data_IF_966697127016
#
_entry.id   IF_966697127016
#
_cell.length_a   1.000
_cell.length_b   1.000
_cell.length_c   1.000
_cell.angle_alpha   90.00
_cell.angle_beta   90.00
_cell.angle_gamma   90.00
#
_symmetry.space_group_name_H-M   'P 1'
#
loop_
_entity.id
_entity.type
_entity.pdbx_description
1 polymer ?
#
# COMPACT_ATOMS: atom_id res chain seq x y z
N UNK A 1 -31.98 -25.73 -14.97
CA UNK A 1 -31.87 -24.71 -16.01
C UNK A 1 -30.89 -23.46 -15.02
N UNK A 2 -31.24 -23.24 -14.26
CA UNK A 2 -30.75 -22.08 -13.15
C UNK A 2 -29.24 -22.46 -13.01
N UNK A 3 -28.76 -23.55 -12.83
CA UNK A 3 -27.46 -23.81 -12.33
C UNK A 3 -26.84 -23.58 -13.49
N UNK A 4 -27.01 -23.59 -15.03
CA UNK A 4 -26.19 -23.06 -15.87
C UNK A 4 -26.10 -21.93 -16.27
N UNK A 5 -27.01 -21.38 -15.60
CA UNK A 5 -27.25 -19.56 -15.92
C UNK A 5 -26.04 -19.26 -14.80
N UNK A 6 -25.98 -19.41 -13.67
CA UNK A 6 -25.17 -19.39 -12.45
C UNK A 6 -23.58 -19.39 -13.23
N UNK A 7 -23.45 -20.74 -13.05
CA UNK A 7 -22.17 -21.10 -13.70
C UNK A 7 -21.49 -20.51 -15.02
N UNK A 8 -22.77 -20.00 -15.81
CA UNK A 8 -22.18 -19.19 -16.60
C UNK A 8 -21.76 -17.99 -16.27
N UNK A 9 -22.93 -17.39 -15.51
CA UNK A 9 -22.63 -15.87 -14.69
C UNK A 9 -20.91 -15.84 -13.88
N UNK A 10 -20.67 -16.64 -13.15
CA UNK A 10 -19.50 -16.62 -12.49
C UNK A 10 -18.53 -16.81 -13.42
N UNK A 11 -18.58 -17.72 -14.19
CA UNK A 11 -17.29 -17.89 -15.91
C UNK A 11 -17.56 -16.38 -16.01
N UNK A 12 -18.40 -16.01 -16.38
CA UNK A 12 -18.06 -14.49 -17.13
C UNK A 12 -17.64 -14.05 -16.42
N UNK A 13 -18.00 -13.57 -15.24
CA UNK A 13 -17.56 -12.16 -14.25
C UNK A 13 -16.00 -12.82 -13.77
N UNK A 14 -15.24 -14.45 -13.63
CA UNK A 14 -14.14 -14.29 -13.31
C UNK A 14 -13.20 -13.87 -14.33
N UNK A 15 -13.72 -14.14 -16.04
CA UNK A 15 -13.29 -13.72 -16.95
C UNK A 15 -12.88 -12.09 -16.93
N UNK A 16 -13.80 -11.18 -16.88
CA UNK A 16 -13.90 -9.83 -16.54
C UNK A 16 -13.02 -9.48 -15.49
N UNK A 17 -12.94 -10.14 -14.21
CA UNK A 17 -12.36 -9.47 -12.80
C UNK A 17 -10.52 -9.67 -13.22
N UNK A 18 -10.39 -11.09 -13.67
CA UNK A 18 -9.45 -11.23 -13.80
C UNK A 18 -8.56 -10.95 -14.88
N UNK A 19 -9.20 -10.58 -16.18
CA UNK A 19 -8.46 -10.06 -17.34
C UNK A 19 -8.89 -8.72 -17.35
N UNK A 20 -9.45 -7.94 -17.19
CA UNK A 20 -9.69 -6.48 -16.87
C UNK A 20 -9.80 -5.61 -15.96
N UNK A 21 -10.54 -6.21 -15.15
CA UNK A 21 -10.84 -5.81 -13.66
C UNK A 21 -11.77 -4.20 -13.62
N UNK A 22 -11.23 -3.00 -13.50
CA UNK A 22 -12.09 -2.05 -13.28
C UNK A 22 -12.03 -1.04 -14.84
N UNK A 23 -11.71 -2.25 -15.94
CA UNK A 23 -11.35 -1.22 -17.06
C UNK A 23 -12.48 -1.28 -17.90
N UNK A 24 -13.19 -0.34 -18.86
CA UNK A 24 -14.51 -0.47 -20.06
C UNK A 24 -13.87 -1.30 -21.36
N UNK A 25 -14.49 -2.48 -21.19
CA UNK A 25 -13.92 -2.97 -22.09
C UNK A 25 -15.58 -3.85 -23.01
N UNK A 26 -15.63 -4.06 -24.35
CA UNK A 26 -16.51 -4.54 -25.07
C UNK A 26 -16.98 -5.77 -24.60
N UNK A 27 -18.67 -5.88 -24.30
CA UNK A 27 -18.80 -7.15 -24.00
C UNK A 27 -18.60 -8.46 -24.94
N UNK A 28 -18.72 -8.05 -26.25
CA UNK A 28 -18.28 -9.20 -27.31
C UNK A 28 -16.89 -9.88 -26.93
N UNK A 29 -15.72 -8.78 -26.72
CA UNK A 29 -14.37 -9.41 -26.26
C UNK A 29 -14.36 -10.24 -25.47
N UNK A 30 -14.79 -9.80 -23.92
CA UNK A 30 -15.18 -10.64 -23.24
C UNK A 30 -15.94 -11.76 -23.55
N UNK A 31 -16.76 -12.25 -24.32
CA UNK A 31 -17.25 -13.47 -25.02
C UNK A 31 -16.66 -14.68 -25.13
N UNK A 32 -15.34 -13.97 -26.06
CA UNK A 32 -14.89 -14.19 -27.19
C UNK A 32 -13.59 -14.99 -26.07
N UNK A 33 -12.90 -14.44 -25.12
CA UNK A 33 -11.90 -14.75 -24.01
C UNK A 33 -12.85 -15.88 -23.57
N UNK A 34 -13.92 -15.92 -22.92
CA UNK A 34 -15.24 -17.03 -22.41
C UNK A 34 -14.79 -18.35 -22.98
N UNK A 35 -15.23 -18.04 -23.93
CA UNK A 35 -15.41 -19.36 -25.19
C UNK A 35 -14.22 -19.91 -25.71
N UNK A 36 -12.79 -18.78 -25.64
CA UNK A 36 -11.58 -19.41 -25.61
C UNK A 36 -11.45 -20.94 -24.94
N UNK A 37 -11.77 -20.94 -23.73
CA UNK A 37 -11.83 -22.06 -22.63
C UNK A 37 -12.59 -22.87 -23.19
N UNK A 38 -12.07 -24.30 -23.61
CA UNK A 38 -12.92 -25.39 -24.12
C UNK A 38 -13.93 -26.09 -23.25
N UNK A 39 -13.94 -25.62 -21.67
CA UNK A 39 -14.90 -26.18 -20.80
C UNK A 39 -16.23 -25.25 -20.28
N UNK A 40 -16.30 -23.89 -21.26
CA UNK A 40 -17.23 -23.02 -20.80
C UNK A 40 -18.78 -23.59 -20.99
N UNK A 41 -19.48 -22.55 -20.45
CA UNK A 41 -20.87 -23.23 -20.95
C UNK A 41 -21.49 -22.07 -22.19
N UNK A 42 -22.17 -22.73 -23.17
CA UNK A 42 -22.22 -21.90 -24.23
C UNK A 42 -23.63 -20.99 -23.92
N UNK A 43 -24.01 -19.91 -24.19
CA UNK A 43 -24.84 -19.06 -24.06
C UNK A 43 -26.23 -19.69 -24.54
N UNK A 44 -26.33 -20.55 -25.43
CA UNK A 44 -27.80 -21.57 -25.61
C UNK A 44 -27.75 -22.56 -24.38
N UNK A 45 -27.32 -22.78 -23.39
CA UNK A 45 -27.41 -23.69 -22.37
C UNK A 45 -27.70 -22.48 -21.41
N UNK A 46 -28.14 -21.25 -21.08
CA UNK A 46 -28.78 -20.45 -20.00
C UNK A 46 -29.96 -19.54 -20.39
N UNK A 47 -30.31 -18.89 -19.47
CA UNK A 47 -31.52 -18.32 -19.79
C UNK A 47 -31.54 -16.98 -20.57
N UNK A 48 -30.34 -16.64 -21.06
CA UNK A 48 -30.62 -15.68 -21.71
C UNK A 48 -30.48 -15.82 -23.08
N UNK A 49 -31.19 -15.09 -24.33
CA UNK A 49 -31.07 -15.12 -25.74
C UNK A 49 -29.83 -14.99 -26.21
N UNK A 50 -29.46 -13.88 -25.61
CA UNK A 50 -28.42 -13.14 -26.56
C UNK A 50 -27.49 -12.26 -24.98
N UNK A 51 -26.06 -12.39 -26.02
CA UNK A 51 -25.30 -11.51 -25.00
C UNK A 51 -25.83 -10.15 -24.39
N UNK A 52 -26.37 -9.49 -25.15
CA UNK A 52 -27.19 -8.16 -24.95
C UNK A 52 -28.30 -8.28 -23.80
N UNK A 53 -29.47 -8.76 -23.69
CA UNK A 53 -30.20 -9.25 -22.71
C UNK A 53 -29.32 -9.89 -21.23
N UNK A 54 -28.13 -10.47 -21.69
CA UNK A 54 -27.40 -11.01 -20.50
C UNK A 54 -26.32 -9.72 -19.85
N UNK A 55 -25.69 -9.05 -20.50
CA UNK A 55 -25.16 -7.81 -20.41
C UNK A 55 -25.96 -6.48 -19.97
N UNK A 56 -27.86 -6.40 -19.94
CA UNK A 56 -28.74 -5.72 -19.72
C UNK A 56 -29.00 -6.24 -18.36
N UNK A 57 -29.13 -7.30 -17.66
CA UNK A 57 -29.47 -8.22 -16.80
C UNK A 57 -27.80 -7.90 -15.68
N UNK A 58 -26.57 -8.15 -16.45
CA UNK A 58 -25.99 -7.62 -15.39
C UNK A 58 -25.92 -6.41 -14.58
N UNK A 59 -26.75 -5.26 -15.56
CA UNK A 59 -26.79 -3.99 -15.18
C UNK A 59 -27.53 -4.08 -14.65
N UNK A 60 -28.93 -4.58 -14.36
CA UNK A 60 -29.71 -4.62 -13.46
C UNK A 60 -29.45 -4.73 -12.00
N UNK A 61 -28.59 -5.79 -12.24
CA UNK A 61 -28.29 -6.65 -10.86
C UNK A 61 -26.97 -5.98 -10.31
N UNK A 62 -26.46 -4.79 -10.70
CA UNK A 62 -25.90 -4.03 -10.27
C UNK A 62 -24.38 -4.34 -9.89
N UNK A 63 -23.98 -5.29 -10.81
CA UNK A 63 -22.36 -6.16 -10.51
C UNK A 63 -21.70 -5.20 -11.91
N UNK A 64 -22.06 -5.09 -12.90
CA UNK A 64 -21.36 -3.96 -13.80
C UNK A 64 -21.82 -3.10 -14.01
N UNK A 65 -21.08 -2.05 -14.21
CA UNK A 65 -21.43 -0.55 -14.95
C UNK A 65 -21.57 -1.76 -16.55
N UNK A 66 -22.69 -0.98 -17.51
CA UNK A 66 -22.98 -1.08 -18.31
C UNK A 66 -23.52 -0.24 -19.40
N UNK A 67 -22.75 0.52 -20.33
CA UNK A 67 -23.17 1.62 -21.49
C UNK A 67 -23.67 0.55 -22.80
N UNK A 68 -24.26 1.25 -23.35
CA UNK A 68 -24.32 1.40 -25.09
C UNK A 68 -23.64 2.33 -25.78
N UNK A 69 -23.42 1.97 -26.80
CA UNK A 69 -22.35 2.84 -28.00
C UNK A 69 -22.85 2.48 -29.50
N UNK A 70 -22.23 3.14 -29.81
CA UNK A 70 -23.08 3.30 -31.63
C UNK A 70 -21.93 1.73 -32.07
N UNK A 71 -20.40 1.73 -31.09
CA UNK A 71 -19.94 0.38 -31.53
C UNK A 71 -20.33 -1.30 -30.74
N UNK A 72 -21.50 -1.01 -30.00
CA UNK A 72 -21.86 -2.29 -28.80
C UNK A 72 -22.22 -1.82 -27.87
N UNK A 73 -22.10 -2.83 -26.84
CA UNK A 73 -22.73 -2.55 -25.71
C UNK A 73 -20.89 -3.30 -25.02
N UNK A 74 -20.87 -1.84 -23.99
CA UNK A 74 -19.72 -2.19 -22.82
C UNK A 74 -19.73 -2.40 -21.66
N UNK A 75 -19.25 -3.10 -21.17
CA UNK A 75 -19.64 -3.77 -19.44
C UNK A 75 -17.91 -3.37 -18.83
N UNK A 76 -18.42 -2.79 -17.95
CA UNK A 76 -17.22 -2.90 -16.52
C UNK A 76 -17.53 -2.91 -15.03
N UNK A 77 -16.45 -3.89 -14.90
CA UNK A 77 -16.79 -4.65 -13.76
C UNK A 77 -16.75 -3.68 -12.41
N UNK A 78 -17.63 -3.71 -11.57
CA UNK A 78 -17.95 -2.94 -10.01
C UNK A 78 -17.15 -3.71 -9.14
N UNK A 79 -16.15 -3.66 -8.96
CA UNK A 79 -15.20 -4.73 -7.24
C UNK A 79 -15.46 -3.78 -6.46
N UNK A 80 -16.37 -3.68 -5.74
CA UNK A 80 -17.27 -3.75 -4.18
C UNK A 80 -15.81 -3.69 -3.41
N UNK A 81 -14.96 -4.87 -3.28
CA UNK A 81 -14.17 -4.73 -2.33
C UNK A 81 -12.82 -3.83 -2.58
N UNK A 82 -12.21 -4.09 -3.66
CA UNK A 82 -11.29 -2.66 -4.74
C UNK A 82 -11.84 -1.54 -4.28
N UNK A 83 -13.16 -1.11 -4.15
CA UNK A 83 -13.81 0.32 -3.71
C UNK A 83 -13.46 0.54 -2.49
N UNK A 84 -13.74 -0.66 -1.62
CA UNK A 84 -13.19 -0.22 0.12
C UNK A 84 -11.95 -0.36 0.04
N UNK A 85 -10.98 -1.23 -0.54
CA UNK A 85 -9.70 -1.02 -0.22
C UNK A 85 -8.82 0.07 -0.63
N UNK A 86 -9.61 0.70 -1.87
CA UNK A 86 -8.88 1.96 -2.30
C UNK A 86 -9.20 2.93 -1.25
N UNK A 87 -10.93 3.19 -0.35
CA UNK A 87 -10.87 3.94 0.32
C UNK A 87 -10.28 3.71 1.19
N UNK A 88 -9.88 2.67 1.68
CA UNK A 88 -8.83 2.13 3.03
C UNK A 88 -7.32 3.23 3.02
N UNK A 89 -6.91 2.94 1.91
CA UNK A 89 -5.76 3.53 1.26
C UNK A 89 -5.71 4.92 1.48
N UNK A 90 -6.92 5.63 0.65
CA UNK A 90 -6.98 6.93 0.34
C UNK A 90 -7.02 7.42 1.85
N UNK A 91 -7.28 6.64 2.74
CA UNK A 91 -7.89 7.38 4.65
C UNK A 91 -7.03 7.39 4.82
N UNK A 92 -5.95 6.52 4.73
CA UNK A 92 -4.34 6.13 5.69
C UNK A 92 -3.11 7.29 4.96
N UNK A 93 -3.52 7.90 3.50
CA UNK A 93 -2.83 8.61 2.99
C UNK A 93 -3.49 9.69 3.46
N UNK A 94 -4.33 10.17 3.50
CA UNK A 94 -5.04 11.45 3.99
C UNK A 94 -4.37 11.72 5.71
N UNK A 95 -4.76 10.22 6.46
CA UNK A 95 -4.42 10.51 7.31
C UNK A 95 -2.62 10.61 7.82
N UNK A 96 -2.13 10.38 7.13
CA UNK A 96 -0.03 10.73 7.38
C UNK A 96 0.10 11.93 6.87
N UNK A 97 -0.87 12.50 5.97
CA UNK A 97 -0.54 13.52 5.33
C UNK A 97 -1.54 14.53 6.28
N UNK A 98 -1.88 14.81 7.30
CA UNK A 98 -2.52 15.30 8.60
C UNK A 98 -1.75 14.75 9.66
N UNK A 99 -1.14 14.15 9.82
CA UNK A 99 0.08 13.72 10.44
C UNK A 99 1.46 14.42 10.45
N UNK A 100 1.97 14.53 9.17
CA UNK A 100 2.74 15.05 9.12
C UNK A 100 2.98 16.77 8.90
N UNK A 101 1.71 17.29 8.67
CA UNK A 101 1.25 18.71 8.70
C UNK A 101 1.16 18.55 10.28
N UNK A 102 0.98 18.12 11.35
CA UNK A 102 0.94 18.22 12.79
C UNK A 102 2.28 18.39 13.21
N UNK A 103 2.94 17.50 12.80
CA UNK A 103 4.48 17.07 12.99
C UNK A 103 5.19 18.47 12.67
N UNK A 104 5.21 19.12 11.47
CA UNK A 104 5.68 20.19 11.01
C UNK A 104 5.46 21.13 12.04
N UNK A 105 4.05 21.38 12.14
CA UNK A 105 3.38 22.80 12.92
C UNK A 105 4.39 22.65 13.96
N UNK A 106 4.76 21.16 14.98
CA UNK A 106 5.30 21.30 16.23
C UNK A 106 6.88 21.38 16.32
N UNK A 107 7.70 21.05 15.41
CA UNK A 107 8.83 21.32 14.80
C UNK A 107 9.20 22.89 14.58
N UNK A 108 8.78 22.83 13.98
CA UNK A 108 8.68 24.96 13.52
C UNK A 108 8.06 25.86 15.40
N UNK A 109 7.23 25.60 15.52
CA UNK A 109 7.15 25.68 17.16
C UNK A 109 7.95 26.07 17.74
N UNK A 110 8.75 24.78 18.25
CA UNK A 110 10.16 24.01 18.69
C UNK A 110 11.01 24.98 18.27
N UNK A 111 11.64 25.13 16.59
CA UNK A 111 12.49 26.15 16.42
C UNK A 111 12.09 27.08 16.58
N UNK A 112 11.18 27.80 16.80
CA UNK A 112 11.19 29.29 16.58
C UNK A 112 10.99 29.86 18.41
N UNK A 113 10.69 28.64 19.24
CA UNK A 113 11.00 29.30 20.53
C UNK A 113 12.44 29.11 21.39
N UNK A 114 13.24 27.82 20.46
CA UNK A 114 14.46 27.82 20.56
C UNK A 114 15.68 29.06 19.73
N UNK A 115 15.18 29.30 18.86
CA UNK A 115 15.45 30.86 17.72
C UNK A 115 15.02 32.13 19.16
N UNK A 116 14.42 32.04 19.55
CA UNK A 116 13.16 33.15 20.31
C UNK A 116 14.29 32.93 21.96
N UNK A 117 14.83 32.16 22.55
CA UNK A 117 15.88 31.67 23.30
C UNK A 117 16.90 31.59 23.16
N UNK A 118 17.65 31.99 22.55
CA UNK A 118 18.79 32.03 21.24
C UNK A 118 18.88 34.21 21.29
N UNK A 119 18.10 34.32 21.07
CA UNK A 119 17.81 35.62 20.74
C UNK A 119 18.23 36.42 22.28
N UNK A 120 17.35 36.26 23.09
CA UNK A 120 17.18 36.44 24.01
C UNK A 120 18.07 35.88 25.28
N UNK A 121 19.19 35.36 24.97
CA UNK A 121 20.73 35.17 25.60
C UNK A 121 21.86 35.91 24.90
N UNK A 122 21.24 37.00 23.96
CA UNK A 122 22.84 37.90 23.17
C UNK A 122 22.59 39.23 24.02
N UNK A 123 22.41 39.06 25.29
CA UNK A 123 22.61 40.62 25.97
C UNK A 123 23.08 40.48 27.54
N UNK A 124 22.86 39.22 28.07
CA UNK A 124 23.62 39.10 29.23
C UNK A 124 24.97 37.45 29.13
N UNK A 125 25.77 37.73 28.28
CA UNK A 125 26.99 36.47 28.35
C UNK A 125 27.84 36.56 28.07
N UNK A 126 28.55 37.49 28.33
CA UNK A 126 30.16 37.97 28.60
C UNK A 126 30.92 38.00 29.55
N UNK A 127 30.25 37.13 30.41
CA UNK A 127 31.15 37.14 31.98
C UNK A 127 31.05 36.52 33.12
N UNK A 128 30.23 34.64 32.34
CA UNK A 128 30.79 33.31 33.42
C UNK A 128 30.55 32.27 32.85
N UNK A 129 31.44 32.30 31.94
CA UNK A 129 32.58 31.19 30.92
C UNK A 129 33.86 30.81 31.70
N UNK A 130 34.39 31.32 32.70
CA UNK A 130 35.35 31.01 33.78
C UNK A 130 35.09 30.77 35.29
N UNK A 131 34.08 30.06 35.73
CA UNK A 131 34.40 29.77 37.02
C UNK A 131 34.57 28.32 37.55
N UNK A 132 35.69 27.33 37.30
CA UNK A 132 35.66 26.48 38.08
C UNK A 132 35.15 25.55 38.03
N UNK A 133 35.41 23.94 37.55
CA UNK A 133 35.05 22.86 38.01
C UNK A 133 36.19 22.54 39.13
N UNK A 134 35.39 23.16 40.62
CA UNK A 134 35.79 22.05 41.92
C UNK A 134 35.88 20.67 41.74
N UNK A 135 36.94 20.07 41.70
CA UNK A 135 37.04 18.27 42.04
C UNK A 135 37.65 18.41 43.61
N UNK A 136 36.23 17.96 44.44
CA UNK A 136 36.44 17.57 46.03
C UNK A 136 37.05 15.89 45.72
N UNK A 137 38.67 16.29 46.04
CA UNK A 137 39.49 15.32 46.53
C UNK A 137 38.63 14.34 47.93
N UNK A 138 38.17 12.88 48.17
CA UNK A 138 37.64 12.46 48.59
C UNK A 138 36.95 10.80 48.16
N UNK A 139 38.11 9.88 48.26
CA UNK A 139 38.65 8.91 48.15
C UNK A 139 37.14 8.13 48.39
N UNK A 140 37.01 7.42 47.14
CA UNK A 140 35.94 5.82 46.87
C UNK A 140 36.78 5.26 45.98
N UNK A 141 37.41 4.31 46.15
CA UNK A 141 37.55 3.19 44.68
C UNK A 141 36.31 2.48 43.96
N UNK A 142 36.22 3.46 42.87
CA UNK A 142 34.95 2.61 41.88
C UNK A 142 35.56 1.80 41.04
N UNK A 143 34.99 0.32 41.65
CA UNK A 143 35.37 -0.81 41.32
C UNK A 143 34.75 -1.36 39.79
N UNK A 144 34.73 -0.76 38.50
CA UNK A 144 33.58 -1.30 37.69
C UNK A 144 34.37 -2.63 37.04
N UNK A 145 33.94 -3.69 38.10
CA UNK A 145 33.73 -5.25 37.42
C UNK A 145 33.13 -5.19 36.17
N UNK A 146 33.93 -5.88 34.83
CA UNK A 146 33.49 -6.13 34.24
C UNK A 146 33.58 -7.37 34.19
N UNK A 147 31.91 -8.62 34.31
CA UNK A 147 32.06 -9.56 34.48
C UNK A 147 32.26 -10.10 32.56
N UNK A 148 33.11 -10.83 32.13
CA UNK A 148 33.19 -11.43 31.01
C UNK A 148 32.68 -12.92 31.26
N UNK A 149 31.10 -12.70 31.00
CA UNK A 149 30.52 -14.16 30.65
C UNK A 149 30.52 -14.69 29.03
N UNK A 150 31.68 -15.54 28.87
CA UNK A 150 31.92 -16.69 28.39
C UNK A 150 30.77 -17.28 27.30
N UNK A 151 30.01 -16.84 26.78
CA UNK A 151 28.74 -18.20 26.18
C UNK A 151 28.54 -17.45 24.72
N UNK A 152 29.40 -18.67 23.33
CA UNK A 152 28.56 -19.23 22.35
C UNK A 152 27.92 -18.03 21.44
N UNK A 153 27.99 -18.42 19.97
CA UNK A 153 26.81 -18.16 19.04
C UNK A 153 28.17 -17.62 17.46
N UNK A 154 28.87 -17.95 17.31
CA UNK A 154 29.62 -17.40 15.95
C UNK A 154 28.48 -17.90 14.64
N UNK A 155 27.64 -16.86 14.17
CA UNK A 155 27.07 -17.43 13.06
C UNK A 155 27.97 -16.51 11.58
N UNK A 156 28.09 -17.91 10.78
CA UNK A 156 29.12 -17.32 9.83
C UNK A 156 28.36 -16.32 8.64
N UNK A 157 28.94 -15.65 8.62
CA UNK A 157 29.09 -14.61 6.69
C UNK A 157 30.53 -15.12 6.10
N UNK A 158 29.89 -15.66 4.68
CA UNK A 158 30.78 -15.96 3.96
C UNK A 158 31.35 -14.67 3.19
N UNK A 159 32.39 -14.69 3.04
CA UNK A 159 33.17 -13.70 2.15
C UNK A 159 33.42 -14.23 1.07
N UNK A 160 32.87 -14.02 -0.32
CA UNK A 160 32.74 -14.01 -1.32
C UNK A 160 34.55 -13.42 -1.64
N UNK A 161 35.45 -14.60 -2.70
CA UNK A 161 36.64 -14.16 -3.10
C UNK A 161 36.15 -13.56 -4.27
N UNK A 162 36.96 -12.37 -4.79
CA UNK A 162 36.69 -11.56 -5.88
C UNK A 162 38.38 -12.02 -5.97
N UNK A 163 38.53 -12.35 -7.32
CA UNK A 163 40.29 -12.97 -7.30
C UNK A 163 40.76 -11.90 -7.85
N UNK A 164 42.35 -11.83 -7.60
CA UNK A 164 43.50 -11.26 -8.38
C UNK A 164 43.44 -11.35 -9.81
N UNK A 165 43.77 -9.81 -10.39
CA UNK A 165 44.58 -9.68 -11.45
C UNK A 165 45.69 -8.45 -11.47
N UNK A 166 47.03 -8.60 -10.93
CA UNK A 166 47.72 -7.85 -11.26
C UNK A 166 48.90 -8.23 -12.43
N UNK A 167 49.14 -7.68 -13.60
CA UNK A 167 50.03 -7.83 -14.80
C UNK A 167 50.25 -9.29 -15.30
#
# INVERSE_FOLDING_TARGET
>A
MEKFSQEFEESYLEALSRLHGTKRVPANQVYQELICNKTHIHMNATKWDSLTTFVKYLGKKGICLVDETEKGWFVQWIDREYMLRREELEKARKEEVEEEVRQQRLMAARAAAAAAAAAGKGEEKGAEASRELKRGDGESKIVIGVHGDSGGGGIKRARVNVFEREE
#
